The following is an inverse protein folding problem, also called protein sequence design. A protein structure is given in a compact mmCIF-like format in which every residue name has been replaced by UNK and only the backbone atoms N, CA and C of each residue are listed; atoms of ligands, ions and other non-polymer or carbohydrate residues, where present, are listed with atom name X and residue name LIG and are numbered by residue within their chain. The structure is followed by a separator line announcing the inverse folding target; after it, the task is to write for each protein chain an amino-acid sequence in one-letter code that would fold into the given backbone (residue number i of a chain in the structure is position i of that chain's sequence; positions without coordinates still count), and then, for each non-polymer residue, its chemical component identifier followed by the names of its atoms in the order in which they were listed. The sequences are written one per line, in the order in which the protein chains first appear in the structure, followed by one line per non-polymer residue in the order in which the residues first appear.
data_IF_980418567416
#
_entry.id   IF_980418567416
#
_cell.length_a   1.000
_cell.length_b   1.000
_cell.length_c   1.000
_cell.angle_alpha   90.00
_cell.angle_beta   90.00
_cell.angle_gamma   90.00
#
_symmetry.space_group_name_H-M   'P 1'
#
loop_
_entity.id
_entity.type
_entity.pdbx_description
1 polymer ?
#
# COMPACT_ATOMS: atom_id res chain seq x y z
N UNK A 1 25.61 0.60 9.91
CA UNK A 1 23.88 0.94 10.20
C UNK A 1 23.09 0.93 9.06
N UNK A 2 22.01 0.41 8.61
CA UNK A 2 21.22 0.44 7.89
C UNK A 2 20.70 1.57 7.88
N UNK A 3 20.75 2.35 6.79
CA UNK A 3 19.88 3.46 6.18
C UNK A 3 17.98 3.14 5.62
N UNK A 4 17.56 4.03 6.44
CA UNK A 4 16.39 3.55 5.88
C UNK A 4 15.11 4.82 5.18
N UNK A 5 15.51 4.67 4.05
CA UNK A 5 13.81 5.73 3.62
C UNK A 5 12.66 5.76 4.27
N UNK A 6 11.69 6.52 4.77
CA UNK A 6 10.13 6.34 5.01
C UNK A 6 9.17 7.26 4.33
N UNK A 7 8.55 6.67 3.49
CA UNK A 7 7.15 7.35 2.43
C UNK A 7 6.32 7.05 3.18
N UNK A 8 5.52 8.07 4.01
CA UNK A 8 4.11 7.87 5.07
C UNK A 8 3.89 9.74 4.85
N UNK A 9 2.21 9.88 4.23
CA UNK A 9 1.80 11.28 4.38
C UNK A 9 1.23 11.91 5.45
N UNK A 10 1.36 10.86 6.58
CA UNK A 10 0.99 11.37 7.75
C UNK A 10 1.89 11.85 8.47
N UNK A 11 2.46 13.10 9.27
CA UNK A 11 3.58 13.27 9.80
C UNK A 11 3.73 12.41 10.96
N UNK A 12 2.57 12.84 11.47
CA UNK A 12 2.61 12.36 13.15
C UNK A 12 3.04 10.81 13.13
N UNK A 13 2.72 9.68 12.27
CA UNK A 13 2.88 8.25 11.88
C UNK A 13 4.50 8.00 11.42
N UNK A 14 4.67 9.41 10.61
CA UNK A 14 6.30 8.83 10.07
C UNK A 14 7.27 9.46 11.03
N UNK A 15 6.95 10.60 12.16
CA UNK A 15 8.01 10.83 13.35
C UNK A 15 8.16 9.76 14.42
N UNK A 16 6.67 8.96 14.12
CA UNK A 16 6.73 7.75 15.41
C UNK A 16 7.28 6.65 15.02
N UNK A 17 7.42 6.27 13.64
CA UNK A 17 8.59 5.25 12.78
C UNK A 17 9.51 5.67 13.19
N UNK A 18 10.70 6.81 12.67
CA UNK A 18 11.62 7.43 12.94
C UNK A 18 12.14 7.30 13.89
N UNK A 19 11.58 7.82 15.18
CA UNK A 19 12.08 7.13 16.57
C UNK A 19 12.03 5.55 16.55
N UNK A 20 11.11 5.06 16.30
CA UNK A 20 11.10 3.60 16.62
C UNK A 20 12.65 3.07 15.87
N UNK A 21 12.73 3.11 14.68
CA UNK A 21 14.03 2.73 13.82
C UNK A 21 14.95 3.37 14.47
N UNK A 22 15.74 4.93 14.83
CA UNK A 22 16.49 5.19 15.24
C UNK A 22 16.71 4.70 16.86
N UNK A 23 15.70 4.65 17.88
CA UNK A 23 16.06 3.63 19.24
C UNK A 23 16.31 2.55 18.63
N UNK A 24 16.25 1.76 17.87
CA UNK A 24 16.78 0.31 17.73
C UNK A 24 18.31 0.00 17.92
N UNK A 25 19.13 1.44 17.27
CA UNK A 25 20.39 2.04 17.52
C UNK A 25 21.37 0.73 16.42
N UNK A 26 20.49 0.27 15.62
CA UNK A 26 21.41 -0.45 14.33
C UNK A 26 20.95 0.06 12.73
N UNK A 27 19.98 1.34 12.68
CA UNK A 27 19.37 1.89 11.94
C UNK A 27 19.71 3.13 11.59
N UNK A 28 19.09 4.14 10.56
CA UNK A 28 19.40 5.57 10.58
C UNK A 28 18.28 6.37 9.72
N UNK A 29 17.49 7.02 9.82
CA UNK A 29 16.44 7.59 9.03
C UNK A 29 17.20 8.71 8.20
N UNK A 30 17.89 7.74 6.80
CA UNK A 30 18.41 8.96 5.83
C UNK A 30 17.50 9.63 4.93
N UNK A 31 16.20 9.44 4.92
CA UNK A 31 15.28 10.40 4.27
C UNK A 31 13.79 10.14 4.34
N UNK A 32 13.13 11.13 4.66
CA UNK A 32 11.22 11.15 4.69
C UNK A 32 10.85 11.54 3.41
N UNK A 33 9.44 11.11 3.39
CA UNK A 33 8.64 11.28 2.40
C UNK A 33 7.42 11.60 2.58
N UNK A 34 6.64 12.43 2.12
CA UNK A 34 5.32 12.79 2.18
C UNK A 34 4.20 12.12 1.36
N UNK A 35 5.15 12.16 0.15
CA UNK A 35 4.13 11.58 -1.18
C UNK A 35 5.02 10.93 -2.05
N UNK A 36 4.06 9.88 -3.11
CA UNK A 36 5.17 8.65 -3.61
C UNK A 36 5.94 9.39 -5.00
N UNK A 37 5.79 10.75 -5.13
CA UNK A 37 7.36 11.53 -5.86
C UNK A 37 8.24 12.04 -4.95
N UNK A 38 8.10 12.25 -3.72
CA UNK A 38 9.10 12.65 -3.06
C UNK A 38 9.68 11.67 -3.20
N UNK A 39 9.22 10.05 -2.57
CA UNK A 39 9.63 8.76 -2.25
C UNK A 39 10.76 8.66 -3.10
N UNK A 40 10.59 8.79 -4.88
CA UNK A 40 11.33 8.06 -5.54
C UNK A 40 12.41 8.98 -5.78
N UNK A 41 12.31 10.16 -5.59
CA UNK A 41 13.38 11.28 -5.33
C UNK A 41 14.61 11.01 -4.74
N UNK A 42 13.85 10.49 -3.63
CA UNK A 42 14.95 10.78 -1.95
C UNK A 42 15.20 9.59 -2.15
N UNK A 43 14.74 8.43 -3.07
CA UNK A 43 15.54 7.09 -2.93
C UNK A 43 16.87 7.89 -3.76
N UNK A 44 16.82 8.11 -5.00
CA UNK A 44 17.75 8.83 -5.93
C UNK A 44 19.01 9.16 -5.08
N UNK A 45 18.92 10.23 -4.18
CA UNK A 45 19.70 11.36 -3.43
C UNK A 45 20.63 10.86 -2.50
N UNK A 46 19.82 9.39 -1.81
CA UNK A 46 20.04 8.84 -0.60
C UNK A 46 20.63 7.86 -0.52
N UNK A 47 20.25 6.79 -1.26
CA UNK A 47 20.93 5.89 -1.88
C UNK A 47 20.48 4.77 -0.41
N UNK A 48 19.05 4.78 0.10
CA UNK A 48 19.24 3.71 1.40
C UNK A 48 19.16 3.09 1.13
N UNK A 49 19.60 1.77 2.26
CA UNK A 49 19.63 0.11 1.90
C UNK A 49 18.43 -0.55 2.03
N UNK A 50 17.32 0.11 2.57
CA UNK A 50 15.57 -0.18 3.00
C UNK A 50 14.91 0.99 2.30
N UNK A 51 13.63 0.82 1.68
CA UNK A 51 12.37 1.71 1.87
C UNK A 51 11.39 1.06 2.61
N UNK A 52 10.45 2.03 3.06
CA UNK A 52 9.74 1.77 4.14
C UNK A 52 8.16 2.70 3.36
N UNK A 53 7.43 2.01 3.10
CA UNK A 53 6.58 2.90 2.04
C UNK A 53 5.39 2.16 2.44
N UNK A 54 4.26 3.66 3.23
CA UNK A 54 2.67 3.95 2.98
C UNK A 54 1.98 3.29 1.11
N UNK A 55 1.04 2.25 1.26
CA UNK A 55 0.30 2.43 0.31
C UNK A 55 -0.83 3.36 -0.13
N UNK A 56 -1.26 4.67 0.63
CA UNK A 56 -1.98 5.45 0.85
C UNK A 56 -1.90 6.64 0.98
N UNK A 57 -0.68 6.65 -0.31
CA UNK A 57 0.20 8.27 -0.38
C UNK A 57 -0.76 9.13 -1.35
N UNK A 58 -0.46 9.98 -1.20
CA UNK A 58 -1.69 11.35 -2.15
C UNK A 58 -0.77 11.27 -3.65
N UNK A 59 -1.32 11.65 -5.03
CA UNK A 59 -0.67 11.51 -5.88
C UNK A 59 -0.21 10.24 -6.71
N UNK A 60 0.63 9.76 -6.96
CA UNK A 60 1.70 8.46 -6.85
C UNK A 60 1.51 7.48 -5.56
N UNK A 61 0.40 6.49 -6.03
CA UNK A 61 0.19 5.56 -4.60
C UNK A 61 0.96 4.62 -4.27
N UNK A 62 1.50 3.91 -3.73
CA UNK A 62 2.40 3.22 -2.95
C UNK A 62 2.86 1.90 -3.55
N UNK A 63 1.69 1.49 -4.41
CA UNK A 63 2.11 0.40 -5.52
C UNK A 63 2.80 0.82 -6.63
N UNK A 64 2.35 2.10 -7.07
CA UNK A 64 2.91 2.52 -8.23
C UNK A 64 4.54 2.76 -8.04
N UNK A 65 4.41 3.42 -6.73
CA UNK A 65 6.38 3.99 -6.32
C UNK A 65 6.69 2.29 -6.14
N UNK A 66 6.66 1.44 -5.48
CA UNK A 66 7.19 -0.12 -5.58
C UNK A 66 7.58 -0.49 -6.82
N UNK A 67 6.56 -0.31 -8.28
CA UNK A 67 6.45 -1.09 -9.25
C UNK A 67 8.05 0.03 -10.02
N UNK A 68 7.63 1.46 -10.19
CA UNK A 68 8.89 2.27 -10.28
C UNK A 68 10.15 2.16 -9.81
N UNK A 69 10.22 2.07 -8.21
CA UNK A 69 11.57 1.65 -7.39
C UNK A 69 11.99 0.36 -8.04
N UNK A 70 11.47 -0.74 -8.09
CA UNK A 70 12.02 -1.83 -8.65
C UNK A 70 12.42 -1.85 -9.99
N UNK A 71 11.78 -1.25 -10.72
CA UNK A 71 12.15 -1.07 -12.34
C UNK A 71 13.69 0.06 -12.25
N UNK A 72 14.05 0.68 -11.52
CA UNK A 72 15.11 1.81 -11.11
C UNK A 72 15.84 1.31 -10.21
N UNK A 73 15.97 0.73 -9.30
CA UNK A 73 16.82 0.20 -8.19
C UNK A 73 16.50 -0.81 -8.09
N UNK A 74 16.32 -2.48 -8.56
CA UNK A 74 15.74 -3.35 -8.49
C UNK A 74 16.29 -4.46 -7.36
N UNK A 75 17.45 -4.01 -6.72
CA UNK A 75 18.38 -4.51 -5.53
C UNK A 75 17.78 -3.86 -4.19
N UNK A 76 16.68 -3.08 -4.53
CA UNK A 76 16.47 -2.00 -2.92
C UNK A 76 15.38 -2.75 -2.46
N UNK A 77 15.90 -3.59 -1.08
CA UNK A 77 14.27 -4.04 -0.68
C UNK A 77 13.34 -3.02 -0.15
N UNK A 78 12.03 -3.22 -0.39
CA UNK A 78 10.97 -2.61 -0.13
C UNK A 78 10.29 -3.11 1.02
N UNK A 79 9.73 -2.41 2.25
CA UNK A 79 8.48 -2.76 3.20
C UNK A 79 7.42 -2.18 2.54
N UNK A 80 6.50 -2.22 2.46
CA UNK A 80 4.83 -1.84 3.00
C UNK A 80 4.50 -1.81 4.43
N UNK A 81 4.44 -0.44 4.20
CA UNK A 81 3.42 -0.51 5.65
C UNK A 81 2.42 0.65 5.58
N UNK A 82 1.00 -0.02 5.79
CA UNK A 82 0.26 0.43 5.80
C UNK A 82 -0.99 0.34 6.66
N UNK A 83 -2.46 0.84 6.60
CA UNK A 83 -3.67 0.77 7.62
C UNK A 83 -4.16 -0.46 6.73
N UNK A 84 -3.93 -0.72 5.71
CA UNK A 84 -4.51 -2.09 5.20
C UNK A 84 -4.07 -3.64 5.73
N UNK A 85 -5.14 -4.69 6.10
CA UNK A 85 -5.31 -5.75 6.37
C UNK A 85 -5.71 -6.90 5.32
N UNK A 86 -6.73 -6.69 4.39
CA UNK A 86 -6.97 -6.88 3.36
C UNK A 86 -5.62 -8.15 2.55
N UNK A 87 -5.98 -9.18 2.49
CA UNK A 87 -4.94 -10.03 1.19
C UNK A 87 -4.80 -9.47 -0.03
N UNK A 88 -6.06 -8.97 -0.30
CA UNK A 88 -5.65 -8.21 -1.61
C UNK A 88 -4.36 -7.38 -1.99
N UNK A 89 -4.62 -6.36 -0.60
CA UNK A 89 -3.42 -5.36 -0.96
C UNK A 89 -2.05 -6.39 -0.63
N UNK A 90 -2.01 -7.10 -0.49
CA UNK A 90 -1.14 -7.62 0.28
C UNK A 90 -0.46 -8.72 -1.03
N UNK A 91 -0.81 -9.24 -1.63
CA UNK A 91 -1.14 -10.32 -3.03
C UNK A 91 -0.51 -8.87 -3.92
N UNK A 92 -1.11 -7.67 -4.04
CA UNK A 92 -0.27 -6.43 -5.01
C UNK A 92 0.81 -5.97 -4.58
N UNK A 93 0.95 -6.07 -3.50
CA UNK A 93 2.46 -5.44 -2.75
C UNK A 93 3.58 -6.06 -3.15
N UNK A 94 3.29 -7.63 -3.06
CA UNK A 94 4.30 -8.51 -3.75
C UNK A 94 4.09 -9.09 -4.90
N UNK A 95 3.38 -8.90 -5.85
CA UNK A 95 3.65 -8.60 -6.79
C UNK A 95 4.13 -7.41 -7.82
N UNK A 96 4.04 -6.44 -7.11
CA UNK A 96 4.42 -5.16 -7.85
C UNK A 96 6.25 -5.02 -7.41
N UNK A 97 6.76 -5.88 -5.95
CA UNK A 97 8.39 -6.24 -5.84
C UNK A 97 8.30 -5.63 -4.42
N UNK A 98 7.39 -5.98 -3.31
CA UNK A 98 7.61 -5.52 -1.73
C UNK A 98 8.17 -6.79 -1.90
N UNK A 99 9.31 -7.05 -0.99
CA UNK A 99 9.97 -7.55 0.15
C UNK A 99 8.92 -8.11 1.35
N UNK A 100 8.14 -6.92 1.90
CA UNK A 100 8.00 -7.34 3.00
C UNK A 100 6.55 -6.69 3.39
N UNK A 101 5.61 -7.00 3.99
CA UNK A 101 4.09 -6.00 4.50
C UNK A 101 3.97 -6.55 5.86
N UNK A 102 3.66 -5.31 6.21
CA UNK A 102 2.93 -5.17 7.64
C UNK A 102 2.21 -3.98 7.80
N UNK A 103 1.21 -4.47 8.70
CA UNK A 103 0.33 -3.04 9.00
C UNK A 103 0.61 -2.37 10.19
N UNK A 104 0.55 -1.01 10.01
CA UNK A 104 0.62 0.21 11.26
C UNK A 104 0.28 -0.36 12.48
N UNK A 105 -0.23 -1.28 12.53
CA UNK A 105 -1.17 -1.88 14.01
C UNK A 105 0.20 -2.85 14.41
N UNK A 106 0.99 -2.95 13.62
CA UNK A 106 1.83 -3.93 14.32
C UNK A 106 2.89 -3.07 15.17
N UNK A 107 3.47 -4.43 16.21
CA UNK A 107 4.15 -3.77 17.43
C UNK A 107 5.51 -3.13 16.90
N UNK A 108 6.03 -2.41 17.56
CA UNK A 108 7.49 -1.94 17.12
C UNK A 108 8.17 -2.53 16.80
N UNK A 109 8.83 -3.82 17.13
CA UNK A 109 9.66 -4.81 16.93
C UNK A 109 9.59 -5.65 16.39
N UNK A 110 7.85 -5.41 15.85
CA UNK A 110 7.99 -6.30 14.57
C UNK A 110 8.81 -5.45 13.33
N UNK A 111 8.36 -3.84 13.01
CA UNK A 111 8.87 -2.99 11.84
C UNK A 111 10.66 -3.40 12.42
N UNK A 112 11.02 -2.96 13.23
CA UNK A 112 12.69 -3.31 13.01
C UNK A 112 13.10 -4.66 12.95
N UNK A 113 12.57 -5.39 13.02
CA UNK A 113 12.48 -7.02 12.84
C UNK A 113 11.90 -7.21 11.34
N UNK A 114 11.47 -6.49 10.65
CA UNK A 114 10.58 -6.92 9.24
C UNK A 114 12.18 -5.91 8.09
N UNK A 115 12.12 -4.75 8.96
CA UNK A 115 13.22 -4.14 7.89
C UNK A 115 14.62 -4.93 7.91
N UNK A 116 15.35 -5.44 9.21
CA UNK A 116 16.50 -6.27 9.28
C UNK A 116 16.52 -7.21 8.39
N UNK A 117 15.33 -8.30 8.61
CA UNK A 117 14.81 -9.22 7.96
C UNK A 117 14.91 -9.08 5.60
N UNK A 118 14.63 -8.19 5.49
CA UNK A 118 14.58 -7.20 3.78
C UNK A 118 15.72 -7.26 3.59
N UNK A 119 16.46 -6.24 4.60
CA UNK A 119 17.92 -5.99 4.19
C UNK A 119 18.79 -7.79 3.99
N UNK A 120 18.36 -8.21 5.17
CA UNK A 120 19.33 -9.53 4.39
C UNK A 120 18.83 -10.47 3.41
N UNK A 121 17.98 -9.48 2.57
CA UNK A 121 17.20 -10.66 1.51
C UNK A 121 16.18 -11.31 1.31
N UNK A 122 15.74 -11.37 3.45
CA UNK A 122 14.82 -12.46 3.18
C UNK A 122 13.33 -11.76 3.23
N UNK A 123 12.11 -12.47 2.97
CA UNK A 123 11.07 -11.55 2.60
C UNK A 123 10.18 -11.99 4.40
N UNK A 124 9.63 -10.65 4.73
CA UNK A 124 8.98 -10.40 5.89
C UNK A 124 7.31 -10.47 5.27
N UNK A 125 6.39 -11.27 5.94
CA UNK A 125 5.17 -11.38 5.40
C UNK A 125 4.11 -12.01 6.74
N UNK A 126 3.17 -11.54 7.47
CA UNK A 126 2.64 -12.30 8.86
C UNK A 126 2.04 -13.29 8.08
N UNK A 127 1.64 -14.26 8.77
CA UNK A 127 0.54 -15.29 8.91
C UNK A 127 -0.15 -15.09 7.85
N UNK A 128 -1.16 -14.22 8.16
CA UNK A 128 -2.51 -13.32 7.83
C UNK A 128 -2.01 -12.96 6.09
N UNK A 129 -1.05 -12.38 5.99
CA UNK A 129 -0.81 -12.25 4.23
C UNK A 129 -0.56 -13.18 3.68
N UNK A 130 0.60 -14.48 4.35
CA UNK A 130 0.83 -15.72 3.89
C UNK A 130 -0.43 -16.42 3.47
N UNK A 131 -1.33 -16.22 4.12
CA UNK A 131 -2.46 -17.07 3.89
C UNK A 131 -3.05 -16.53 2.88
N UNK A 132 -3.29 -14.81 2.64
CA UNK A 132 -4.05 -14.90 1.61
C UNK A 132 -3.26 -15.03 0.21
N UNK A 133 -1.77 -14.51 -0.10
CA UNK A 133 -0.99 -15.52 -0.77
C UNK A 133 -1.69 -16.78 -1.07
N UNK A 134 -1.71 -17.94 -0.12
CA UNK A 134 -1.35 -19.02 -0.41
C UNK A 134 -3.55 -19.28 -0.94
N UNK A 135 -4.41 -19.02 -0.82
CA UNK A 135 -5.72 -18.96 -1.52
C UNK A 135 -5.58 -18.08 -2.84
N UNK A 136 -4.74 -17.17 -3.06
CA UNK A 136 -4.94 -16.25 -4.35
C UNK A 136 -4.31 -17.87 -5.47
N UNK A 137 -3.01 -18.12 -4.40
CA UNK A 137 -2.59 -19.24 -6.03
C UNK A 137 -3.06 -20.75 -6.12
N UNK A 138 -3.58 -20.70 -4.75
CA UNK A 138 -5.10 -21.80 -5.27
C UNK A 138 -6.01 -21.93 -5.79
N UNK A 139 -6.02 -21.00 -5.94
CA UNK A 139 -7.51 -20.00 -7.23
C UNK A 139 -6.64 -20.26 -8.36
N UNK A 140 -5.69 -20.29 -8.81
CA UNK A 140 -4.98 -20.46 -10.32
C UNK A 140 -5.14 -19.23 -10.43
N UNK A 141 -3.99 -19.03 -11.81
CA UNK A 141 -4.22 -17.55 -12.67
C UNK A 141 -5.16 -17.22 -13.40
N UNK A 142 -6.32 -18.56 -13.50
CA UNK A 142 -7.10 -18.67 -14.34
C UNK A 142 -8.56 -17.69 -14.42
N UNK A 143 -7.79 -17.47 -12.97
CA UNK A 143 -9.56 -16.26 -12.46
C UNK A 143 -8.63 -14.89 -12.03
N UNK A 144 -8.45 -13.96 -13.09
CA UNK A 144 -8.49 -12.70 -13.61
C UNK A 144 -9.73 -12.48 -12.16
N UNK A 145 -9.56 -11.99 -11.10
CA UNK A 145 -10.55 -11.15 -10.64
C UNK A 145 -11.05 -9.78 -11.00
N UNK A 146 -12.44 -9.73 -11.39
CA UNK A 146 -12.65 -8.47 -11.96
C UNK A 146 -11.79 -6.94 -10.97
N UNK A 147 -11.52 -7.75 -10.15
CA UNK A 147 -10.69 -6.21 -8.87
C UNK A 147 -9.38 -6.44 -9.55
N UNK A 148 -8.28 -7.04 -10.06
CA UNK A 148 -7.31 -7.20 -10.69
C UNK A 148 -7.27 -5.81 -11.77
N UNK A 149 -8.17 -5.42 -12.12
CA UNK A 149 -8.53 -4.63 -13.32
C UNK A 149 -8.19 -3.12 -12.87
N UNK A 150 -8.24 -3.03 -11.77
CA UNK A 150 -8.80 -1.71 -10.55
C UNK A 150 -7.01 -1.40 -9.93
N UNK A 151 -7.09 0.05 -10.25
CA UNK A 151 -5.64 0.38 -9.91
C UNK A 151 -6.02 0.55 -8.12
N UNK A 152 -4.86 0.66 -7.42
CA UNK A 152 -5.29 0.85 -5.77
C UNK A 152 -5.95 1.95 -5.63
N UNK A 153 -5.74 2.91 -6.12
CA UNK A 153 -6.61 4.15 -5.51
C UNK A 153 -8.55 3.70 -6.27
N UNK A 154 -8.83 3.22 -7.10
CA UNK A 154 -10.09 2.67 -7.67
C UNK A 154 -10.61 1.67 -6.56
N UNK A 155 -9.45 0.66 -6.15
CA UNK A 155 -10.01 0.13 -4.81
C UNK A 155 -10.01 0.31 -3.78
N UNK A 156 -9.19 1.24 -3.55
CA UNK A 156 -9.80 2.14 -2.52
C UNK A 156 -10.82 3.12 -2.42
N UNK A 157 -11.40 3.58 -3.53
CA UNK A 157 -12.54 4.31 -3.52
C UNK A 157 -13.69 3.48 -3.64
N UNK A 158 -13.64 1.92 -3.76
CA UNK A 158 -14.66 1.43 -4.47
C UNK A 158 -15.29 1.00 -2.63
N UNK A 159 -13.82 0.96 -2.08
CA UNK A 159 -14.37 0.42 -0.79
C UNK A 159 -15.07 1.41 -0.07
N UNK A 160 -14.52 2.95 -0.14
CA UNK A 160 -15.20 3.77 1.34
C UNK A 160 -16.98 4.16 0.38
N UNK A 161 -16.90 3.98 -1.26
CA UNK A 161 -17.94 3.93 -1.83
C UNK A 161 -19.35 2.86 -1.30
N UNK A 162 -18.82 1.71 -1.07
CA UNK A 162 -19.35 0.74 -0.96
C UNK A 162 -19.54 0.74 0.99
N UNK A 163 -18.67 1.64 1.58
CA UNK A 163 -19.69 1.72 3.00
C UNK A 163 -20.04 2.82 3.15
N UNK A 164 -20.74 3.54 2.07
CA UNK A 164 -21.78 4.24 1.77
C UNK A 164 -21.17 5.73 2.10
N UNK A 165 -19.47 5.85 2.61
CA UNK A 165 -19.53 7.39 1.92
C UNK A 165 -19.34 8.20 0.87
N UNK A 166 -19.80 9.57 0.89
CA UNK A 166 -19.80 10.70 0.14
C UNK A 166 -18.76 10.83 -0.78
N UNK A 167 -18.85 11.44 -1.46
CA UNK A 167 -17.33 11.84 -2.73
C UNK A 167 -16.70 12.95 -1.82
N UNK A 168 -17.51 13.74 -0.98
CA UNK A 168 -17.08 14.85 -0.40
C UNK A 168 -15.90 14.39 0.99
N UNK A 169 -16.52 12.94 1.49
CA UNK A 169 -15.97 12.53 2.40
C UNK A 169 -14.90 11.70 2.31
N UNK A 170 -14.61 11.06 1.21
CA UNK A 170 -13.25 10.05 0.69
C UNK A 170 -12.10 10.98 -0.10
N UNK A 171 -12.85 12.49 -0.91
CA UNK A 171 -11.84 13.33 -1.11
C UNK A 171 -11.28 14.42 0.13
N UNK A 172 -12.15 13.97 1.16
CA UNK A 172 -11.13 15.29 2.30
C UNK A 172 -10.34 13.82 2.88
N UNK A 173 -10.55 12.17 3.10
CA UNK A 173 -9.88 11.61 3.60
C UNK A 173 -8.81 10.83 2.60
N UNK A 174 -8.74 11.32 1.59
CA UNK A 174 -7.54 11.12 0.51
C UNK A 174 -6.96 12.56 -0.01
N UNK A 175 -6.99 13.86 0.53
CA UNK A 175 -6.79 15.00 0.64
C UNK A 175 -6.74 15.22 -1.75
N UNK A 176 -7.44 15.15 -2.02
CA UNK A 176 -8.24 15.19 -3.20
C UNK A 176 -9.06 15.92 -4.07
N UNK A 177 -9.60 16.29 -4.84
CA UNK A 177 -10.82 17.00 -5.33
C UNK A 177 -11.67 16.13 -5.69
N UNK A 178 -13.25 16.95 -5.42
CA UNK A 178 -13.96 15.67 -5.24
C UNK A 178 -14.16 15.55 -6.85
N UNK A 179 -13.83 16.49 -7.79
CA UNK A 179 -14.26 15.93 -9.44
C UNK A 179 -12.78 14.83 -9.17
N UNK A 180 -11.60 14.22 -8.63
CA UNK A 180 -11.01 13.55 -9.10
C UNK A 180 -11.73 11.96 -8.23
N UNK A 181 -12.43 12.27 -7.22
CA UNK A 181 -13.36 11.05 -6.68
C UNK A 181 -14.62 10.88 -7.87
N UNK A 182 -15.46 11.72 -8.46
CA UNK A 182 -16.14 11.62 -9.22
C UNK A 182 -15.81 10.43 -10.89
N UNK A 183 -13.92 10.68 -10.96
CA UNK A 183 -13.24 10.22 -12.35
C UNK A 183 -13.21 9.01 -11.38
N UNK A 184 -12.45 8.53 -10.47
CA UNK A 184 -12.59 7.35 -10.06
C UNK A 184 -13.69 6.33 -10.09
N UNK A 185 -14.59 7.21 -9.67
CA UNK A 185 -16.04 6.49 -9.82
C UNK A 185 -16.70 6.07 -10.87
N UNK A 186 -16.42 6.85 -11.73
CA UNK A 186 -16.65 6.61 -13.44
C UNK A 186 -15.78 5.60 -13.82
N UNK A 187 -14.75 5.61 -13.69
CA UNK A 187 -13.83 4.27 -13.63
C UNK A 187 -14.07 3.13 -13.45
N UNK A 188 -14.66 3.25 -12.16
CA UNK A 188 -14.83 1.73 -11.67
C UNK A 188 -15.79 1.37 -12.21
N UNK A 189 -17.30 2.21 -12.53
CA UNK A 189 -18.32 2.03 -13.11
C UNK A 189 -18.18 0.89 -14.01
N UNK A 190 -17.39 1.92 -15.45
CA UNK A 190 -17.20 1.59 -16.39
C UNK A 190 -16.21 -0.06 -16.71
N UNK A 191 -15.09 -0.05 -15.41
CA UNK A 191 -14.14 -1.26 -15.79
C UNK A 191 -15.23 -2.69 -15.14
N UNK A 192 -15.60 -2.30 -14.20
CA UNK A 192 -16.56 -3.34 -13.80
C UNK A 192 -18.18 -3.62 -14.18
N UNK A 193 -18.20 -2.88 -15.50
CA UNK A 193 -19.74 -2.98 -16.42
C UNK A 193 -20.53 -2.56 -15.26
N UNK A 194 -20.74 -1.52 -14.41
CA UNK A 194 -21.67 -1.41 -13.25
C UNK A 194 -22.40 -0.61 -13.30
N UNK A 195 -23.69 0.11 -13.26
CA UNK A 195 -24.29 1.06 -13.29
C UNK A 195 -24.14 2.70 -12.27
N UNK A 196 -24.53 1.82 -11.34
CA UNK A 196 -25.00 2.48 -9.86
C UNK A 196 -23.99 2.38 -9.08
N UNK A 197 -24.33 3.44 -7.59
CA UNK A 197 -23.17 2.93 -6.16
C UNK A 197 -23.51 2.07 -5.88
N UNK A 198 -25.12 1.60 -5.82
CA UNK A 198 -25.27 0.08 -5.22
C UNK A 198 -25.33 -1.11 -5.81
N UNK A 199 -25.10 -1.33 -7.32
CA UNK A 199 -24.16 -2.29 -7.76
C UNK A 199 -22.77 -2.20 -7.15
N UNK A 200 -22.15 -0.94 -7.14
CA UNK A 200 -20.61 -1.29 -6.64
C UNK A 200 -21.29 -1.79 -5.13
N UNK A 201 -21.82 -1.42 -4.17
CA UNK A 201 -21.53 -1.94 -2.78
C UNK A 201 -22.01 -3.63 -3.15
N UNK A 202 -22.77 -3.67 -3.55
CA UNK A 202 -23.27 -5.54 -4.16
C UNK A 202 -21.91 -5.63 -4.58
N UNK A 203 -21.11 -5.57 -5.47
CA UNK A 203 -20.49 -5.96 -5.75
C UNK A 203 -19.35 -6.08 -4.74
N UNK A 204 -18.83 -5.10 -3.76
CA UNK A 204 -17.86 -5.15 -2.48
C UNK A 204 -17.90 -6.25 -1.58
N UNK A 205 -19.43 -6.44 -1.51
CA UNK A 205 -19.67 -6.93 0.02
C UNK A 205 -19.45 -8.25 -1.18
N UNK A 206 -19.85 -8.95 -2.29
CA UNK A 206 -19.42 -10.26 -2.98
C UNK A 206 -18.08 -10.62 -3.13
N UNK A 207 -17.17 -9.50 -3.44
CA UNK A 207 -15.90 -9.88 -3.30
C UNK A 207 -14.85 -9.95 -2.22
N UNK A 208 -15.93 -9.51 -0.93
CA UNK A 208 -14.90 -9.49 0.28
C UNK A 208 -14.50 -8.30 0.46
N UNK A 209 -14.77 -7.12 0.31
CA UNK A 209 -14.14 -6.25 0.08
C UNK A 209 -14.74 -5.00 1.59
N UNK A 210 -15.84 -5.29 1.80
CA UNK A 210 -16.53 -4.90 3.35
C UNK A 210 -17.61 -6.07 3.72
N UNK A 211 -17.79 -6.05 4.92
CA UNK A 211 -19.04 -7.08 5.50
C UNK A 211 -19.71 -6.32 5.42
N UNK A 212 -21.17 -7.19 4.95
CA UNK A 212 -22.39 -6.73 4.84
C UNK A 212 -22.96 -5.78 5.92
#
# INVERSE_FOLDING_TARGET
MIKVLLADDHSIVRAGLRRIVEESGEMEVVAEADDGREAIQRVQETTPDVAVIDISMPGLDGLEVISQLQASHPELPILVLTMHEEGQYVVRAIQAGAMGYLTKQSAPEQLVTAIRKIHEGQRYITDEAAEALALRVAKGSDGKSPLDSLSMRELQVLRRLAMGQTNREIARSYHISIKTVDTYRARLLKKLSLRNNAELSRFAIQNRLIEP
#
